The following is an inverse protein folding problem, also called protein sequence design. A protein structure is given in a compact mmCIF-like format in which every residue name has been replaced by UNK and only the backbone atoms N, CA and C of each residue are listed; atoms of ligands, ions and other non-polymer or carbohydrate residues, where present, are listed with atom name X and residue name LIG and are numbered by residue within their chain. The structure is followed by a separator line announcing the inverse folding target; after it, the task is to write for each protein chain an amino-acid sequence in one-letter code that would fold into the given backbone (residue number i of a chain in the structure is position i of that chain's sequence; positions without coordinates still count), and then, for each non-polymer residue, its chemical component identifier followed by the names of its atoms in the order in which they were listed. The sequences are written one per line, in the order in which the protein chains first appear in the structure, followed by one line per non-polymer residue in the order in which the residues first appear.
data_IF_645487952857
#
_entry.id   IF_645487952857
#
_cell.length_a   1.000
_cell.length_b   1.000
_cell.length_c   1.000
_cell.angle_alpha   90.00
_cell.angle_beta   90.00
_cell.angle_gamma   90.00
#
_symmetry.space_group_name_H-M   'P 1'
#
loop_
_entity.id
_entity.type
_entity.pdbx_description
1 polymer ?
#
# COMPACT_ATOMS: atom_id res chain seq x y z
N UNK A 1 7.79 2.11 -7.14
CA UNK A 1 7.07 3.21 -6.54
C UNK A 1 7.12 4.75 -7.05
N UNK A 2 8.51 5.26 -6.77
CA UNK A 2 8.26 6.49 -7.32
C UNK A 2 8.64 7.09 -8.68
N UNK A 3 9.08 6.47 -9.18
CA UNK A 3 8.75 6.39 -10.75
C UNK A 3 6.95 5.88 -11.49
N UNK A 4 6.24 5.70 -10.76
CA UNK A 4 5.21 5.21 -11.03
C UNK A 4 4.25 6.69 -10.68
N UNK A 5 4.42 7.21 -9.28
CA UNK A 5 3.81 8.99 -8.89
C UNK A 5 4.29 9.50 -9.68
N UNK A 6 5.66 9.21 -10.35
CA UNK A 6 6.03 10.77 -11.43
C UNK A 6 5.14 10.66 -12.48
N UNK A 7 4.76 9.15 -12.98
CA UNK A 7 3.84 9.36 -14.03
C UNK A 7 2.28 9.64 -14.03
N UNK A 8 1.61 9.45 -13.41
CA UNK A 8 0.17 9.37 -12.69
C UNK A 8 -0.19 11.10 -12.48
N UNK A 9 0.91 11.82 -12.11
CA UNK A 9 0.50 13.60 -11.82
C UNK A 9 0.29 13.25 -10.51
N UNK A 10 -1.30 12.80 -10.50
CA UNK A 10 -1.91 12.89 -8.50
C UNK A 10 -2.23 11.31 -8.20
N UNK A 11 -2.06 10.79 -7.08
CA UNK A 11 -2.85 9.33 -6.76
C UNK A 11 -2.09 8.71 -5.88
N UNK A 12 -2.49 7.70 -5.90
CA UNK A 12 -2.14 6.79 -4.58
C UNK A 12 -1.39 5.23 -5.63
N UNK A 13 0.39 4.77 -5.62
CA UNK A 13 0.42 3.60 -6.20
C UNK A 13 0.78 2.55 -4.99
N UNK A 14 0.13 1.61 -5.55
CA UNK A 14 0.17 0.30 -4.29
C UNK A 14 0.99 -0.98 -5.27
N UNK A 15 1.80 -1.75 -4.57
CA UNK A 15 3.00 -2.43 -5.89
C UNK A 15 2.80 -3.80 -4.30
N UNK A 16 2.62 -4.84 -4.82
CA UNK A 16 2.64 -5.89 -3.98
C UNK A 16 3.63 -6.79 -4.98
N UNK A 17 5.00 -7.29 -4.43
CA UNK A 17 5.66 -8.43 -4.86
C UNK A 17 5.54 -9.50 -4.01
N UNK A 18 5.86 -10.76 -4.67
CA UNK A 18 5.77 -12.11 -3.66
C UNK A 18 7.30 -12.73 -4.11
N UNK A 19 7.56 -13.33 -3.36
CA UNK A 19 9.07 -14.05 -3.38
C UNK A 19 9.08 -15.29 -3.46
N UNK A 20 9.65 -16.29 -4.28
CA UNK A 20 9.72 -18.00 -4.20
C UNK A 20 9.54 -18.43 -3.20
N UNK A 21 9.66 -18.08 -1.88
CA UNK A 21 9.54 -18.20 -0.43
C UNK A 21 7.69 -18.45 -0.17
N UNK A 22 6.89 -17.47 -1.29
CA UNK A 22 5.59 -17.26 -1.00
C UNK A 22 5.50 -16.10 0.22
N UNK A 23 6.22 -15.30 0.26
CA UNK A 23 6.04 -14.93 1.44
C UNK A 23 5.95 -13.01 0.34
N UNK A 24 5.03 -12.25 1.09
CA UNK A 24 4.73 -10.93 -0.37
C UNK A 24 5.63 -9.69 0.42
N UNK A 25 6.03 -8.64 -0.09
CA UNK A 25 6.58 -7.39 -0.02
C UNK A 25 4.99 -6.49 -0.28
N UNK A 26 5.00 -5.27 0.28
CA UNK A 26 4.09 -4.16 -0.23
C UNK A 26 4.89 -2.94 -0.28
N UNK A 27 4.52 -1.86 -1.32
CA UNK A 27 5.39 -0.63 -1.45
C UNK A 27 3.97 0.21 -1.72
N UNK A 28 3.26 1.18 -0.77
CA UNK A 28 2.42 2.64 -1.51
C UNK A 28 3.34 3.52 -1.15
N UNK A 29 3.10 4.13 -2.58
CA UNK A 29 3.17 5.53 -2.27
C UNK A 29 2.32 6.38 -2.59
N UNK A 30 2.16 8.13 -1.96
CA UNK A 30 1.06 8.58 -2.16
C UNK A 30 1.57 10.00 -2.84
N UNK A 31 1.28 11.02 -4.05
CA UNK A 31 1.62 12.01 -4.29
C UNK A 31 1.45 12.92 -3.17
N UNK A 32 2.39 13.90 -3.43
CA UNK A 32 2.45 14.72 -1.98
C UNK A 32 1.11 15.79 -1.86
N UNK A 33 0.66 16.03 -2.82
CA UNK A 33 -1.01 17.12 -2.99
C UNK A 33 -2.42 15.83 -2.43
N UNK A 34 -1.62 15.02 -1.54
CA UNK A 34 -2.40 13.65 -1.16
C UNK A 34 -2.27 13.52 -0.31
N UNK A 35 -1.01 13.69 0.54
CA UNK A 35 -0.47 12.93 1.59
C UNK A 35 -1.31 13.72 2.58
N UNK A 36 -2.26 15.24 2.83
CA UNK A 36 -3.17 15.78 3.78
C UNK A 36 -4.63 14.33 3.56
N UNK A 37 -4.82 13.85 3.08
CA UNK A 37 -6.07 12.79 3.05
C UNK A 37 -5.69 11.36 2.78
N UNK A 38 -4.09 11.02 2.65
CA UNK A 38 -4.27 9.75 2.46
C UNK A 38 -3.02 9.87 3.26
N UNK A 39 -2.74 8.28 4.05
CA UNK A 39 -1.49 8.32 4.47
C UNK A 39 -0.32 6.55 3.93
N UNK A 40 0.47 7.15 3.36
CA UNK A 40 1.20 5.70 2.78
C UNK A 40 1.32 4.80 4.04
N UNK A 41 1.42 4.99 4.94
CA UNK A 41 1.96 4.14 6.25
C UNK A 41 0.99 3.60 6.89
N UNK A 42 -0.46 3.78 6.84
CA UNK A 42 -1.96 3.55 7.40
C UNK A 42 -2.11 2.75 5.74
N UNK A 43 -2.29 2.90 5.26
CA UNK A 43 -2.37 1.72 3.59
C UNK A 43 -1.76 0.69 3.55
N UNK A 44 -0.03 0.78 3.81
CA UNK A 44 0.59 -0.51 3.79
C UNK A 44 0.33 -1.48 4.56
N UNK A 45 -0.12 -0.56 6.31
CA UNK A 45 -0.07 -1.40 7.42
C UNK A 45 -1.97 -2.61 7.29
N UNK A 46 -2.78 -1.84 6.49
CA UNK A 46 -4.11 -2.57 6.10
C UNK A 46 -3.89 -3.93 5.11
N UNK A 47 -2.39 -3.56 4.14
CA UNK A 47 -2.13 -4.15 2.88
C UNK A 47 -1.41 -5.64 3.72
N UNK A 48 -0.49 -5.22 4.69
CA UNK A 48 0.23 -6.16 5.60
C UNK A 48 -0.60 -7.06 6.34
N UNK A 49 -1.68 -6.56 7.26
CA UNK A 49 -2.60 -6.97 7.99
C UNK A 49 -3.20 -8.46 6.91
N UNK A 50 -3.55 -7.80 5.74
CA UNK A 50 -4.22 -8.63 4.80
C UNK A 50 -3.01 -9.92 4.35
N UNK A 51 -2.09 -10.13 4.44
CA UNK A 51 -1.01 -10.72 4.13
C UNK A 51 -0.55 -11.78 5.14
N UNK A 52 -1.46 -11.39 6.41
CA UNK A 52 -0.90 -11.77 7.87
C UNK A 52 0.27 -11.29 8.43
N UNK A 53 0.86 -10.12 8.26
CA UNK A 53 1.80 -9.42 8.43
C UNK A 53 1.34 -9.01 9.54
N UNK A 54 2.37 -7.91 10.42
CA UNK A 54 1.96 -6.83 12.31
C UNK A 54 2.19 -5.93 11.83
N UNK A 55 2.91 -5.38 11.00
CA UNK A 55 3.40 -4.02 10.82
C UNK A 55 3.93 -3.26 9.06
N UNK A 56 4.33 -2.37 9.59
CA UNK A 56 4.92 -1.28 8.31
C UNK A 56 5.04 -0.17 8.28
N UNK A 57 5.86 0.58 8.18
CA UNK A 57 6.81 1.94 8.40
C UNK A 57 7.32 2.52 6.83
N UNK A 58 7.28 4.05 7.09
CA UNK A 58 7.92 4.88 6.13
C UNK A 58 7.44 6.11 6.64
N UNK A 59 7.32 6.82 5.20
CA UNK A 59 6.76 8.28 5.69
C UNK A 59 4.97 8.06 5.25
N UNK A 60 4.19 9.33 5.48
CA UNK A 60 3.28 9.33 4.79
C UNK A 60 3.28 9.46 3.38
N UNK A 61 4.25 10.08 2.86
CA UNK A 61 4.40 9.82 1.12
C UNK A 61 4.87 8.45 0.61
N UNK A 62 5.23 7.60 1.32
CA UNK A 62 5.81 6.26 0.88
C UNK A 62 6.17 5.50 2.16
N UNK A 63 5.50 4.51 2.08
CA UNK A 63 5.65 3.45 3.22
C UNK A 63 5.81 1.77 2.58
N UNK A 64 6.51 0.77 3.30
CA UNK A 64 7.04 -0.39 2.86
C UNK A 64 6.30 -1.14 4.39
N UNK A 65 5.95 -2.50 3.65
CA UNK A 65 5.41 -3.47 4.60
C UNK A 65 5.69 -4.80 4.07
N UNK A 66 5.37 -5.86 4.69
CA UNK A 66 5.13 -7.33 4.29
C UNK A 66 4.59 -8.38 5.02
N UNK A 67 4.11 -9.73 4.59
CA UNK A 67 3.37 -10.75 5.53
C UNK A 67 3.89 -12.06 5.31
N UNK A 68 3.42 -13.10 5.52
CA UNK A 68 4.27 -14.73 5.12
C UNK A 68 3.37 -15.26 4.17
N UNK A 69 2.28 -14.32 3.55
CA UNK A 69 1.02 -15.07 3.22
C UNK A 69 1.10 -14.16 1.70
N UNK A 70 2.29 -14.66 0.55
CA UNK A 70 1.74 -14.11 -1.06
C UNK A 70 0.81 -14.49 -1.50
N UNK A 71 -0.06 -15.50 -1.51
CA UNK A 71 -1.07 -15.61 -1.99
C UNK A 71 -2.27 -14.82 -1.76
N UNK A 72 -2.17 -13.73 -0.81
CA UNK A 72 -3.19 -13.13 0.04
C UNK A 72 -2.81 -11.72 -1.00
N UNK A 73 -2.00 -11.88 -2.10
CA UNK A 73 -1.94 -10.23 -2.91
C UNK A 73 -2.75 -9.80 -2.97
N UNK A 74 -3.76 -9.99 -3.76
CA UNK A 74 -4.96 -9.48 -4.39
C UNK A 74 -5.87 -8.90 -3.17
N UNK A 75 -5.98 -9.14 -2.39
CA UNK A 75 -6.61 -8.94 -0.73
C UNK A 75 -5.74 -7.85 -0.07
N UNK A 76 -4.24 -7.85 -0.34
CA UNK A 76 -3.66 -6.61 0.37
C UNK A 76 -4.15 -5.51 -0.56
N UNK A 77 -4.32 -5.59 -1.92
CA UNK A 77 -4.24 -4.13 -3.16
C UNK A 77 -6.12 -4.02 -2.89
N UNK A 78 -6.83 -4.96 -2.93
CA UNK A 78 -8.44 -4.73 -2.31
C UNK A 78 -8.89 -4.36 -0.81
N UNK A 79 -8.19 -4.46 0.14
CA UNK A 79 -7.95 -3.56 1.61
C UNK A 79 -7.65 -2.10 1.03
N UNK A 80 -6.43 -1.95 0.60
CA UNK A 80 -6.06 -0.36 -0.21
C UNK A 80 -7.36 0.11 -0.27
N UNK A 81 -7.46 -0.27 -1.33
CA UNK A 81 -8.51 0.13 -2.69
C UNK A 81 -10.06 0.64 -1.52
N UNK A 82 -10.37 -0.40 -0.82
CA UNK A 82 -11.20 0.11 -0.25
C UNK A 82 -11.42 0.90 1.20
N UNK A 83 -10.21 1.37 1.51
CA UNK A 83 -9.62 2.45 2.41
C UNK A 83 -9.47 3.65 0.90
N UNK A 84 -9.26 3.47 0.46
CA UNK A 84 -9.52 4.61 -0.48
C UNK A 84 -10.75 5.29 -1.11
N UNK A 85 -11.43 4.49 -1.01
CA UNK A 85 -13.32 4.52 -1.74
C UNK A 85 -13.95 5.01 -0.11
N UNK A 86 -13.72 4.70 0.74
CA UNK A 86 -14.02 5.06 2.11
C UNK A 86 -14.02 6.24 2.20
N UNK A 87 -12.60 6.74 2.24
CA UNK A 87 -12.71 8.32 2.30
C UNK A 87 -13.07 9.36 0.97
N UNK A 88 -12.85 8.80 0.19
CA UNK A 88 -13.35 9.73 -0.94
C UNK A 88 -15.04 9.85 -1.39
N UNK A 89 -15.79 8.90 -0.74
CA UNK A 89 -17.30 9.07 -0.19
C UNK A 89 -17.43 9.84 0.50
N UNK A 90 -16.88 10.37 1.71
CA UNK A 90 -16.66 10.89 2.91
C UNK A 90 -16.77 12.62 2.79
#
# INVERSE_FOLDING_TARGET
VDEGKKQIGSGVVAIVGVTEEGKAGIAVGVTKDLTGRYDAVDLVRLGSAALGGKGGGGRPDMAQAGGPDGAKADAAIDSILDRLKQAAGS
#
